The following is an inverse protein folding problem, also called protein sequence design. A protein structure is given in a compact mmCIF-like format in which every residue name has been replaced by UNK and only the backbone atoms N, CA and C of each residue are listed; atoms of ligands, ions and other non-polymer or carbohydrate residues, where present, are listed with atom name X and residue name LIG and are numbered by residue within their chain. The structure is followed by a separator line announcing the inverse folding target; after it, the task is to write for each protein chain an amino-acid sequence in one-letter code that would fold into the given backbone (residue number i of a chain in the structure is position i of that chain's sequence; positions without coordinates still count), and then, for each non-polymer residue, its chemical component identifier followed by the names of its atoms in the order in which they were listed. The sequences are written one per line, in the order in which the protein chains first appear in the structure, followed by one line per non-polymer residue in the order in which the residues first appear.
data_IF_487573081092
#
_entry.id   IF_487573081092
#
_cell.length_a   1.000
_cell.length_b   1.000
_cell.length_c   1.000
_cell.angle_alpha   90.00
_cell.angle_beta   90.00
_cell.angle_gamma   90.00
#
_symmetry.space_group_name_H-M   'P 1'
#
loop_
_entity.id
_entity.type
_entity.pdbx_description
1 polymer ?
#
# COMPACT_ATOMS: atom_id res chain seq x y z
N UNK A 1 9.05 4.08 2.57
CA UNK A 1 7.42 4.82 3.55
C UNK A 1 6.38 4.73 3.09
N UNK A 2 6.51 4.99 1.59
CA UNK A 2 5.70 4.55 0.69
C UNK A 2 5.01 2.94 0.67
N UNK A 3 5.59 2.14 0.31
CA UNK A 3 5.08 0.59 0.57
C UNK A 3 4.35 0.03 1.36
N UNK A 4 4.99 0.69 2.58
CA UNK A 4 4.62 0.34 3.71
C UNK A 4 3.39 1.30 3.95
N UNK A 5 2.97 2.03 3.68
CA UNK A 5 1.72 3.35 3.51
C UNK A 5 0.65 2.21 2.52
N UNK A 6 1.00 1.92 1.37
CA UNK A 6 0.09 1.27 0.54
C UNK A 6 -0.34 -0.32 0.80
N UNK A 7 0.91 -0.83 1.72
CA UNK A 7 0.22 -1.92 2.27
C UNK A 7 -0.77 -2.17 3.61
N UNK A 8 -0.68 -1.17 4.42
CA UNK A 8 -1.46 -0.53 5.42
C UNK A 8 -2.90 -0.25 4.83
N UNK A 9 -2.98 0.26 3.90
CA UNK A 9 -4.01 0.31 3.11
C UNK A 9 -5.01 -0.79 3.58
N UNK A 10 -5.17 -1.94 2.58
CA UNK A 10 -6.03 -2.69 2.74
C UNK A 10 -5.68 -3.91 4.14
N UNK A 11 -4.71 -3.43 5.13
CA UNK A 11 -4.64 -4.20 6.16
C UNK A 11 -5.48 -3.16 7.39
N UNK A 12 -5.85 -2.41 7.35
CA UNK A 12 -6.20 -1.04 8.36
C UNK A 12 -7.83 -0.83 7.69
N UNK A 13 -8.04 -0.91 6.36
CA UNK A 13 -9.24 -0.05 5.82
C UNK A 13 -8.98 1.49 5.25
N UNK A 14 -7.97 1.99 5.19
CA UNK A 14 -7.64 3.23 5.49
C UNK A 14 -8.43 4.10 3.81
N UNK A 15 -8.74 5.04 4.38
CA UNK A 15 -9.13 5.91 3.26
C UNK A 15 -7.55 6.37 2.45
N UNK A 16 -8.03 7.22 1.55
CA UNK A 16 -6.80 7.58 0.86
C UNK A 16 -6.31 8.57 1.17
N UNK A 17 -7.28 9.51 2.05
CA UNK A 17 -7.10 10.89 2.75
C UNK A 17 -6.35 10.55 4.08
N UNK A 18 -6.82 9.08 4.96
CA UNK A 18 -5.55 8.80 5.75
C UNK A 18 -4.28 7.84 5.79
N UNK A 19 -4.32 7.79 4.71
CA UNK A 19 -2.89 7.32 3.74
C UNK A 19 -2.16 8.46 3.52
N UNK A 20 -2.20 10.05 2.91
CA UNK A 20 -2.18 11.23 2.61
C UNK A 20 -1.72 11.92 3.78
N UNK A 21 -2.49 12.04 5.15
CA UNK A 21 -2.15 12.07 6.44
C UNK A 21 -1.29 11.13 7.01
N UNK A 22 -0.93 10.42 6.81
CA UNK A 22 0.01 9.21 7.59
C UNK A 22 1.16 9.70 6.43
N UNK A 23 1.74 9.76 5.63
CA UNK A 23 2.54 10.56 4.45
C UNK A 23 2.83 11.47 5.12
N UNK A 24 2.20 12.83 5.22
CA UNK A 24 2.43 14.26 5.48
C UNK A 24 2.77 13.66 6.82
N UNK A 25 2.55 13.26 7.55
CA UNK A 25 2.80 12.85 9.43
C UNK A 25 4.26 12.81 9.33
N UNK A 26 4.49 11.90 8.71
CA UNK A 26 5.81 11.50 8.31
C UNK A 26 7.08 11.90 7.69
N UNK A 27 6.51 13.57 7.42
CA UNK A 27 7.26 14.65 6.52
C UNK A 27 7.61 14.42 5.27
N UNK A 28 6.77 13.63 4.43
CA UNK A 28 6.40 13.30 3.19
C UNK A 28 5.18 14.07 2.46
N UNK A 29 5.45 15.78 1.63
CA UNK A 29 4.26 15.90 1.73
C UNK A 29 3.76 15.70 0.28
N UNK A 30 2.98 14.60 0.27
CA UNK A 30 2.52 14.06 -0.78
C UNK A 30 0.90 14.55 -1.02
N UNK A 31 0.77 14.35 -2.41
CA UNK A 31 -0.78 15.18 -2.90
C UNK A 31 -1.99 13.36 -2.60
N UNK A 32 -2.93 13.64 -2.38
CA UNK A 32 -4.02 12.57 -2.39
C UNK A 32 -3.73 11.62 -3.74
N UNK A 33 -4.23 12.57 -4.73
CA UNK A 33 -4.02 12.26 -6.15
C UNK A 33 -2.50 11.05 -6.71
N UNK A 34 -0.99 11.38 -5.77
CA UNK A 34 0.33 10.70 -5.79
C UNK A 34 -0.13 9.39 -4.94
N UNK A 35 -0.77 9.59 -3.90
CA UNK A 35 -0.91 9.02 -3.13
C UNK A 35 -2.14 7.25 -4.07
N UNK A 36 -3.42 8.08 -4.72
CA UNK A 36 -3.64 7.13 -6.02
C UNK A 36 -3.21 6.46 -6.79
N UNK A 37 -2.49 7.31 -7.59
CA UNK A 37 -1.51 6.84 -8.50
C UNK A 37 -0.63 5.89 -8.01
N UNK A 38 0.10 6.00 -6.44
CA UNK A 38 0.72 4.71 -6.55
C UNK A 38 -0.30 3.57 -5.38
N UNK A 39 -1.47 3.67 -5.13
CA UNK A 39 -2.15 2.60 -5.25
C UNK A 39 -2.63 2.13 -5.85
N UNK A 40 -3.07 2.95 -7.15
CA UNK A 40 -3.62 2.16 -8.49
C UNK A 40 -2.13 1.38 -9.22
N UNK A 41 -1.18 1.88 -9.22
CA UNK A 41 0.66 1.32 -9.27
C UNK A 41 0.84 -0.15 -8.77
N UNK A 42 0.80 0.42 -7.37
CA UNK A 42 1.61 -1.07 -6.26
C UNK A 42 0.78 -1.76 -6.06
N UNK A 43 -0.82 -2.03 -6.28
CA UNK A 43 -2.22 -2.86 -5.64
C UNK A 43 -2.19 -4.06 -6.42
N UNK A 44 -1.53 -3.91 -7.96
CA UNK A 44 -1.26 -4.95 -8.63
C UNK A 44 0.07 -5.95 -8.50
N UNK A 45 0.82 -4.90 -7.72
CA UNK A 45 2.29 -5.33 -8.10
C UNK A 45 2.17 -6.56 -6.10
N UNK A 46 1.10 -5.55 -5.48
CA UNK A 46 0.98 -6.21 -3.67
C UNK A 46 0.27 -7.44 -4.01
N UNK A 47 -0.90 -7.17 -4.74
CA UNK A 47 -2.06 -8.59 -5.04
C UNK A 47 -1.21 -9.58 -5.68
N UNK A 48 -0.16 -9.26 -6.66
CA UNK A 48 0.81 -10.51 -7.25
C UNK A 48 1.58 -11.14 -5.82
N UNK A 49 2.60 -10.04 -5.56
CA UNK A 49 3.16 -10.46 -4.29
C UNK A 49 2.89 -11.45 -3.55
N UNK A 50 1.24 -11.03 -2.61
CA UNK A 50 0.48 -11.82 -1.86
C UNK A 50 -0.06 -12.95 -2.65
N UNK A 51 -0.58 -13.06 -4.30
CA UNK A 51 -0.63 -14.15 -4.67
C UNK A 51 0.57 -15.21 -4.54
N UNK A 52 1.77 -14.58 -4.64
CA UNK A 52 3.03 -15.63 -4.36
C UNK A 52 3.71 -15.75 -3.16
N UNK A 53 3.09 -15.22 -2.01
CA UNK A 53 3.56 -15.27 -0.79
C UNK A 53 2.11 -16.47 -0.36
N UNK A 54 1.03 -15.97 -0.91
CA UNK A 54 0.25 -17.34 -0.35
C UNK A 54 -0.13 -18.51 -1.38
N UNK A 55 1.07 -18.38 -2.15
CA UNK A 55 1.61 -19.85 -2.99
C UNK A 55 2.70 -20.14 -2.63
N UNK A 56 3.25 -19.77 -1.90
CA UNK A 56 4.61 -20.25 -0.49
C UNK A 56 3.52 -21.69 -0.61
N UNK A 57 3.49 -22.87 -1.12
CA UNK A 57 2.97 -24.21 -0.63
C UNK A 57 3.36 -24.35 0.67
N UNK A 58 2.35 -25.17 1.57
CA UNK A 58 3.40 -26.00 2.37
C UNK A 58 4.31 -27.14 1.76
N UNK A 59 5.95 -26.43 1.34
CA UNK A 59 7.11 -27.11 1.11
C UNK A 59 7.67 -27.19 2.99
N UNK A 60 7.00 -28.04 3.80
CA UNK A 60 8.13 -29.52 4.12
C UNK A 60 7.25 -29.71 5.57
#
# INVERSE_FOLDING_TARGET
MIVLAVRWYPRFNLSYRDVEELLVEHGEEVDHVTVYRWVQQFTPLLADAARFARHAPGDR
#
